data_IF_712730568543
#
_entry.id   IF_712730568543
#
_cell.length_a   1.000
_cell.length_b   1.000
_cell.length_c   1.000
_cell.angle_alpha   90.00
_cell.angle_beta   90.00
_cell.angle_gamma   90.00
#
_symmetry.space_group_name_H-M   'P 1'
#
loop_
_entity.id
_entity.type
_entity.pdbx_description
1 polymer ?
#
# COMPACT_ATOMS: atom_id res chain seq x y z
N UNK A 1 16.13 -18.09 8.33
CA UNK A 1 14.90 -18.24 9.55
C UNK A 1 14.36 -16.98 8.99
N UNK A 2 15.01 -15.67 9.44
CA UNK A 2 13.80 -14.43 9.04
C UNK A 2 14.04 -14.02 7.85
N UNK A 3 14.80 -14.05 7.35
CA UNK A 3 15.08 -14.06 5.40
C UNK A 3 13.89 -14.73 4.72
N UNK A 4 13.60 -15.62 4.98
CA UNK A 4 12.35 -16.66 4.74
C UNK A 4 10.94 -16.18 5.03
N UNK A 5 10.71 -15.55 7.00
CA UNK A 5 9.78 -14.95 7.44
C UNK A 5 9.35 -13.60 6.96
N UNK A 6 10.88 -12.87 6.27
CA UNK A 6 10.12 -11.76 5.73
C UNK A 6 10.37 -11.62 4.27
N UNK A 7 10.24 -13.19 3.37
CA UNK A 7 10.33 -13.10 1.80
C UNK A 7 9.47 -12.29 0.78
N UNK A 8 7.95 -12.05 1.80
CA UNK A 8 7.44 -11.37 1.20
C UNK A 8 7.48 -9.67 0.51
N UNK A 9 8.62 -9.52 1.50
CA UNK A 9 8.85 -8.12 0.86
C UNK A 9 10.15 -7.96 -0.16
N UNK A 10 10.64 -9.33 -1.03
CA UNK A 10 11.42 -9.36 -1.66
C UNK A 10 10.32 -10.06 -3.17
N UNK A 11 9.21 -10.12 -2.80
CA UNK A 11 8.66 -10.03 -4.34
C UNK A 11 7.87 -8.82 -4.82
N UNK A 12 7.09 -9.07 -5.76
CA UNK A 12 6.54 -7.44 -6.44
C UNK A 12 5.85 -6.69 -5.45
N UNK A 13 5.97 -5.60 -5.92
CA UNK A 13 4.83 -4.37 -4.78
C UNK A 13 3.13 -4.59 -4.80
N UNK A 14 2.72 -5.63 -5.82
CA UNK A 14 1.13 -6.23 -5.60
C UNK A 14 1.20 -7.21 -4.30
N UNK A 15 2.50 -7.86 -3.74
CA UNK A 15 2.45 -8.84 -3.04
C UNK A 15 2.58 -8.01 -2.10
N UNK A 16 3.77 -6.86 -2.11
CA UNK A 16 4.30 -6.72 -0.66
C UNK A 16 3.21 -5.66 -0.12
N UNK A 17 2.19 -4.24 -0.94
CA UNK A 17 1.09 -4.31 -0.27
C UNK A 17 0.24 -4.79 0.04
N UNK A 18 -0.20 -6.17 -0.96
CA UNK A 18 -0.95 -7.28 0.03
C UNK A 18 -0.76 -7.45 1.11
N UNK A 19 0.60 -7.55 1.56
CA UNK A 19 0.80 -8.47 2.94
C UNK A 19 0.81 -7.25 3.86
N UNK A 20 0.95 -5.96 3.41
CA UNK A 20 0.82 -4.88 4.41
C UNK A 20 -0.39 -4.38 4.62
N UNK A 21 -1.60 -4.54 3.81
CA UNK A 21 -2.65 -4.68 3.78
C UNK A 21 -3.24 -5.53 5.10
N UNK A 22 -2.36 -6.90 5.01
CA UNK A 22 -3.14 -7.77 5.71
C UNK A 22 -2.58 -7.74 7.17
N UNK A 23 -0.99 -7.29 7.08
CA UNK A 23 -0.72 -7.18 8.81
C UNK A 23 -1.84 -5.70 9.30
N UNK A 24 -1.97 -4.91 8.19
CA UNK A 24 -3.03 -3.72 9.35
C UNK A 24 -3.79 -4.23 9.61
N UNK A 25 -4.76 -4.97 8.67
CA UNK A 25 -5.97 -5.39 9.39
C UNK A 25 -5.73 -6.42 10.47
N UNK A 26 -4.64 -7.29 10.65
CA UNK A 26 -4.91 -7.51 11.86
C UNK A 26 -4.33 -6.70 13.13
N UNK A 27 -3.28 -5.99 12.99
CA UNK A 27 -3.01 -5.16 13.74
C UNK A 27 -4.17 -4.00 14.32
N UNK A 28 -4.91 -3.23 13.55
CA UNK A 28 -5.70 -2.52 13.49
C UNK A 28 -7.16 -3.76 14.65
N UNK A 29 -7.18 -5.05 14.37
CA UNK A 29 -8.47 -5.74 14.95
C UNK A 29 -7.79 -6.04 16.62
N UNK A 30 -6.41 -5.94 16.72
CA UNK A 30 -5.89 -6.08 17.93
C UNK A 30 -6.32 -4.94 18.78
N UNK A 31 -5.70 -3.96 18.46
CA UNK A 31 -5.57 -2.83 18.64
C UNK A 31 -7.09 -2.10 19.25
N UNK A 32 -8.06 -2.73 18.42
CA UNK A 32 -9.36 -2.55 19.26
C UNK A 32 -9.60 -3.07 20.13
N UNK A 33 -9.14 -4.29 20.13
CA UNK A 33 -9.41 -5.01 21.09
C UNK A 33 -8.38 -4.43 22.52
N UNK A 34 -7.32 -3.86 22.59
CA UNK A 34 -6.29 -3.44 23.75
C UNK A 34 -7.27 -1.98 24.08
N UNK A 35 -7.72 -1.56 23.37
CA UNK A 35 -8.39 0.03 23.40
C UNK A 35 -10.34 -0.68 23.99
N UNK A 36 -10.82 -1.67 23.31
CA UNK A 36 -12.18 -1.80 24.40
C UNK A 36 -11.79 -2.51 26.13
N UNK A 37 -10.41 -3.25 25.62
CA UNK A 37 -10.22 -3.39 27.72
C UNK A 37 -9.49 -2.26 28.70
N UNK A 38 -9.75 -1.00 27.89
CA UNK A 38 -8.72 -0.10 28.12
C UNK A 38 -7.56 0.10 28.26
N UNK A 39 -6.99 -0.22 27.81
CA UNK A 39 -5.13 -0.09 27.16
C UNK A 39 -5.45 0.74 26.09
N UNK A 40 -4.26 1.37 25.70
CA UNK A 40 -3.47 2.27 24.73
C UNK A 40 -2.69 1.57 24.03
N UNK A 41 -3.31 1.26 22.48
CA UNK A 41 -2.60 0.20 21.58
C UNK A 41 -1.37 1.21 21.45
N UNK A 42 -0.26 0.60 21.25
CA UNK A 42 1.22 1.50 20.16
C UNK A 42 0.66 1.54 18.71
N UNK A 43 1.60 2.63 18.52
CA UNK A 43 0.99 3.47 17.21
C UNK A 43 0.70 2.75 15.87
N UNK A 44 0.99 1.45 15.26
CA UNK A 44 1.20 1.21 14.19
C UNK A 44 -0.08 -0.19 14.50
N UNK A 45 -0.79 -0.30 16.02
CA UNK A 45 -2.19 -0.81 15.73
C UNK A 45 -3.16 0.07 16.03
N UNK A 46 -3.03 1.37 16.42
CA UNK A 46 -4.12 2.36 16.15
C UNK A 46 -4.58 2.75 15.35
N UNK A 47 -5.65 1.82 14.61
CA UNK A 47 -6.20 2.92 12.98
C UNK A 47 -6.43 4.17 13.07
N UNK A 48 -6.82 4.82 14.51
CA UNK A 48 -6.66 6.45 14.04
C UNK A 48 -5.37 7.33 13.58
N UNK A 49 -4.02 6.61 14.49
CA UNK A 49 -2.99 7.65 14.17
C UNK A 49 -1.91 6.24 13.18
N UNK A 50 -2.15 5.02 12.99
CA UNK A 50 -1.08 4.91 12.30
C UNK A 50 -0.88 5.30 10.86
N UNK A 51 -0.34 5.91 10.36
CA UNK A 51 0.21 6.38 9.12
C UNK A 51 0.90 5.02 8.44
N UNK A 52 0.79 4.60 7.66
CA UNK A 52 0.81 3.04 6.89
C UNK A 52 2.07 2.92 6.19
N UNK A 53 2.34 4.32 5.29
CA UNK A 53 3.43 4.28 4.48
C UNK A 53 4.54 4.93 5.05
N UNK A 54 4.75 5.95 6.45
CA UNK A 54 5.96 5.89 6.88
C UNK A 54 6.05 4.60 7.80
N UNK A 55 5.41 3.89 8.24
CA UNK A 55 5.38 2.63 9.22
C UNK A 55 5.89 1.87 8.63
N UNK A 56 5.84 1.64 7.04
CA UNK A 56 6.02 0.48 6.42
C UNK A 56 7.77 1.39 5.35
N UNK A 57 7.76 2.01 5.47
CA UNK A 57 9.23 2.82 5.14
C UNK A 57 10.12 2.40 6.10
N UNK A 58 9.89 2.93 7.31
CA UNK A 58 10.62 2.71 8.82
C UNK A 58 11.03 0.84 8.81
N UNK A 59 10.17 0.68 9.06
CA UNK A 59 10.13 -1.11 8.44
C UNK A 59 10.98 -1.36 7.89
N UNK A 60 11.10 -1.25 6.51
CA UNK A 60 11.63 -1.41 5.45
C UNK A 60 13.40 -1.14 5.57
N UNK A 61 13.37 -0.10 5.72
CA UNK A 61 14.46 0.92 6.17
C UNK A 61 15.40 0.26 7.62
N UNK A 62 15.18 -0.25 8.46
CA UNK A 62 15.52 -0.17 9.92
C UNK A 62 15.12 -2.20 10.36
N UNK A 63 14.33 -2.77 9.62
CA UNK A 63 14.68 -3.96 9.32
C UNK A 63 14.96 -4.53 7.87
N UNK A 64 13.97 -4.86 7.50
CA UNK A 64 13.75 -5.57 6.19
C UNK A 64 15.42 -5.38 5.66
N UNK A 65 15.66 -4.59 4.86
CA UNK A 65 16.64 -3.85 4.27
C UNK A 65 18.27 -4.80 5.05
N UNK A 66 18.36 -4.08 5.93
CA UNK A 66 19.71 -4.43 6.58
C UNK A 66 19.91 -6.16 6.52
N UNK A 67 18.70 -7.06 6.67
CA UNK A 67 18.62 -8.21 6.58
C UNK A 67 19.13 -8.76 5.26
N UNK A 68 18.19 -8.34 4.16
CA UNK A 68 18.75 -8.98 3.06
C UNK A 68 19.86 -7.92 2.57
N UNK A 69 20.58 -6.93 2.93
CA UNK A 69 22.13 -6.62 2.80
C UNK A 69 22.99 -7.76 3.45
N UNK A 70 22.69 -8.23 4.69
CA UNK A 70 23.47 -9.40 5.42
C UNK A 70 23.63 -10.80 4.31
N UNK A 71 22.23 -10.82 3.53
CA UNK A 71 22.35 -12.24 2.53
C UNK A 71 23.04 -12.02 1.58
N UNK A 72 22.80 -11.05 1.01
CA UNK A 72 23.39 -10.10 -0.17
C UNK A 72 25.38 -10.72 0.02
N UNK A 73 25.62 -9.94 0.93
CA UNK A 73 26.90 -10.00 1.75
C UNK A 73 27.77 -10.98 1.96
N UNK A 74 26.87 -12.04 2.45
CA UNK A 74 27.29 -13.61 2.22
C UNK A 74 27.08 -14.83 1.08
N UNK A 75 25.75 -14.02 0.50
CA UNK A 75 25.54 -14.92 -0.56
C UNK A 75 25.34 -13.75 -2.11
N UNK A 76 26.41 -13.24 -2.71
CA UNK A 76 26.39 -12.23 -3.94
C UNK A 76 25.23 -12.70 -5.24
N UNK A 77 24.95 -13.80 -4.79
CA UNK A 77 23.26 -14.26 -6.21
C UNK A 77 22.39 -13.72 -5.06
N UNK A 78 21.98 -13.53 -3.96
CA UNK A 78 20.83 -12.83 -3.83
C UNK A 78 20.78 -11.76 -3.69
N UNK A 79 22.13 -10.63 -4.35
CA UNK A 79 21.66 -9.10 -4.51
C UNK A 79 20.13 -9.14 -5.52
N UNK A 80 19.76 -9.82 -5.59
CA UNK A 80 18.19 -9.48 -6.65
C UNK A 80 16.92 -8.87 -5.38
N UNK A 81 17.59 -10.31 -4.39
CA UNK A 81 16.28 -10.09 -3.42
C UNK A 81 16.59 -8.51 -2.22
N UNK A 82 17.78 -8.13 -2.18
CA UNK A 82 18.54 -6.65 -1.51
C UNK A 82 17.43 -5.47 -2.53
N UNK A 83 17.86 -5.65 -3.76
CA UNK A 83 17.13 -4.48 -4.78
C UNK A 83 15.92 -4.63 -5.14
N UNK A 84 15.27 -5.49 -4.98
CA UNK A 84 14.30 -5.96 -4.86
C UNK A 84 13.37 -5.26 -3.61
N UNK A 85 14.02 -5.22 -2.35
CA UNK A 85 13.39 -4.27 -1.27
C UNK A 85 14.04 -2.82 -1.50
N UNK A 86 14.56 -2.79 -1.81
CA UNK A 86 15.21 -1.74 -2.08
C UNK A 86 14.16 -0.61 -2.79
N UNK A 87 13.87 -1.22 -4.09
CA UNK A 87 12.59 -0.82 -5.05
C UNK A 87 11.59 -0.85 -4.54
N UNK A 88 10.62 -1.91 -3.77
CA UNK A 88 9.89 -1.74 -3.08
C UNK A 88 9.85 -0.40 -1.84
N UNK A 89 10.55 -0.03 -1.02
CA UNK A 89 10.74 0.97 0.05
C UNK A 89 10.53 2.07 -1.18
N UNK A 90 11.36 2.51 -1.78
CA UNK A 90 11.02 3.57 -2.79
C UNK A 90 9.88 3.57 -3.14
N UNK A 91 9.07 2.62 -3.95
CA UNK A 91 7.45 2.50 -4.24
C UNK A 91 6.58 3.21 -3.04
N UNK A 92 6.67 2.50 -1.40
CA UNK A 92 5.97 3.66 -0.52
C UNK A 92 6.73 4.69 -0.33
N UNK A 93 7.48 5.59 -1.05
CA UNK A 93 7.46 6.84 -0.74
C UNK A 93 7.13 7.52 -1.68
N UNK A 94 6.82 6.76 -3.16
CA UNK A 94 6.06 7.35 -4.24
C UNK A 94 4.89 7.22 -3.85
N UNK A 95 4.26 6.50 -3.30
CA UNK A 95 2.54 6.43 -2.54
C UNK A 95 2.21 7.14 -1.67
N UNK A 96 2.92 7.63 -1.01
CA UNK A 96 3.12 8.04 0.60
C UNK A 96 1.76 9.76 0.38
N UNK A 97 2.14 10.37 -0.94
CA UNK A 97 0.98 11.33 -1.01
C UNK A 97 -0.14 10.99 -1.30
N UNK A 98 -0.56 9.93 -1.85
CA UNK A 98 -1.44 9.66 -1.86
C UNK A 98 -2.54 9.13 -0.83
N UNK A 99 -1.66 8.81 0.54
CA UNK A 99 -2.31 9.08 1.51
C UNK A 99 -2.55 10.07 2.08
N UNK A 100 -4.07 10.39 1.57
CA UNK A 100 -4.66 11.42 3.02
C UNK A 100 -5.00 11.33 4.26
N UNK A 101 -5.24 10.00 4.10
CA UNK A 101 -6.24 8.95 5.85
C UNK A 101 -4.97 8.29 6.34
N UNK A 102 -5.17 8.60 7.86
CA UNK A 102 -4.50 7.62 8.85
C UNK A 102 -5.82 5.82 8.87
N UNK A 103 -4.56 5.18 9.13
CA UNK A 103 -5.55 3.82 9.13
C UNK A 103 -5.77 3.19 8.00
N UNK A 104 -6.53 2.42 7.81
CA UNK A 104 -7.23 1.53 6.14
C UNK A 104 -8.28 2.02 5.58
N UNK A 105 -8.75 2.65 4.11
CA UNK A 105 -9.60 2.62 4.29
C UNK A 105 -11.14 2.22 4.47
N UNK A 106 -12.27 3.11 4.23
CA UNK A 106 -13.64 1.49 4.50
C UNK A 106 -13.87 0.72 3.58
N UNK A 107 -12.86 0.59 2.63
CA UNK A 107 -13.43 -0.79 2.53
C UNK A 107 -12.14 -2.04 2.82
N UNK A 108 -10.90 -1.64 3.64
CA UNK A 108 -10.38 -2.51 4.35
C UNK A 108 -8.73 -2.38 3.25
N UNK A 109 -8.85 -2.21 2.07
CA UNK A 109 -7.52 -2.23 0.71
C UNK A 109 -6.91 -1.04 0.88
N UNK A 110 -5.68 -1.51 0.43
CA UNK A 110 -4.80 -0.60 -0.21
C UNK A 110 -4.61 -0.39 -1.32
N UNK A 111 -5.73 -0.93 -2.47
CA UNK A 111 -6.20 -1.19 -3.82
C UNK A 111 -5.77 0.15 -4.58
N UNK A 112 -6.41 1.22 -3.93
CA UNK A 112 -6.14 2.76 -4.66
C UNK A 112 -4.11 2.76 -4.86
N UNK A 113 -3.50 2.30 -4.02
CA UNK A 113 -1.93 2.41 -4.46
C UNK A 113 -1.47 2.09 -5.67
N UNK A 114 -2.38 0.99 -6.18
CA UNK A 114 -1.69 0.10 -7.60
C UNK A 114 -1.79 1.77 -9.27
N UNK A 115 -0.65 1.42 -9.73
CA UNK A 115 -0.54 2.35 -10.79
C UNK A 115 -1.89 2.40 -12.00
N UNK A 116 -2.43 0.93 -11.51
CA UNK A 116 -3.34 0.93 -13.33
C UNK A 116 -4.39 1.50 -12.54
N UNK A 117 -4.92 1.89 -10.75
CA UNK A 117 -6.18 2.89 -10.64
C UNK A 117 -6.08 3.95 -10.95
N UNK A 118 -4.78 5.16 -11.53
CA UNK A 118 -4.44 5.98 -11.95
C UNK A 118 -4.88 6.14 -13.42
N UNK A 119 -4.46 4.62 -14.15
CA UNK A 119 -5.14 4.62 -15.55
C UNK A 119 -6.68 4.80 -15.79
N UNK A 120 -6.91 3.84 -14.30
CA UNK A 120 -8.47 4.29 -14.76
C UNK A 120 -9.23 5.44 -14.09
N UNK A 121 -8.41 5.77 -13.28
CA UNK A 121 -9.39 7.25 -13.02
C UNK A 121 -8.90 8.25 -13.84
N UNK A 122 -7.48 8.76 -14.42
CA UNK A 122 -7.77 9.38 -15.91
C UNK A 122 -8.46 9.14 -16.86
N UNK A 123 -9.24 7.67 -17.16
CA UNK A 123 -9.20 7.78 -18.31
C UNK A 123 -11.06 8.22 -17.58
N UNK A 124 -11.36 7.62 -16.72
CA UNK A 124 -13.04 8.22 -16.24
C UNK A 124 -12.99 9.39 -16.11
N UNK A 125 -12.08 10.31 -15.73
CA UNK A 125 -11.89 12.28 -15.94
C UNK A 125 -11.87 12.33 -17.24
N UNK A 126 -11.01 12.07 -17.98
CA UNK A 126 -11.20 12.38 -20.06
C UNK A 126 -12.58 11.56 -20.47
N UNK A 127 -13.09 10.65 -20.04
CA UNK A 127 -14.39 10.63 -20.59
C UNK A 127 -15.69 11.39 -19.83
N UNK A 128 -15.19 12.08 -18.80
CA UNK A 128 -16.54 13.04 -18.17
C UNK A 128 -15.89 14.36 -19.26
N UNK A 129 -15.09 14.98 -19.62
CA UNK A 129 -14.50 16.11 -20.36
C UNK A 129 -14.84 15.88 -21.57
N UNK A 130 -14.90 14.90 -22.09
CA UNK A 130 -15.69 14.61 -23.48
C UNK A 130 -17.45 14.68 -23.33
N UNK A 131 -18.21 14.57 -22.18
CA UNK A 131 -19.54 14.69 -22.19
C UNK A 131 -20.30 16.11 -22.32
N UNK A 132 -19.77 16.77 -23.66
CA UNK A 132 -20.48 18.05 -23.58
C UNK A 132 -21.60 17.76 -24.99
N UNK A 133 -23.11 17.00 -24.83
CA UNK A 133 -23.81 17.40 -25.65
C UNK A 133 -23.77 18.06 -26.69
N UNK A 134 -24.52 16.84 -28.14
CA UNK A 134 -24.92 17.26 -29.04
C UNK A 134 -26.34 17.26 -28.71
N UNK A 135 -27.07 18.92 -29.01
CA UNK A 135 -28.16 18.83 -28.78
C UNK A 135 -29.28 18.23 -30.27
N UNK A 136 -30.60 17.36 -29.43
CA UNK A 136 -31.74 17.63 -31.11
C UNK A 136 -31.47 16.97 -31.90
N UNK A 137 -32.45 16.22 -32.45
CA UNK A 137 -33.24 15.98 -33.42
C UNK A 137 -34.89 15.04 -32.73
N UNK A 138 -35.59 15.82 -33.10
CA UNK A 138 -37.31 15.34 -32.67
C UNK A 138 -37.51 15.26 -33.95
N UNK A 139 -38.36 13.90 -34.63
CA UNK A 139 -39.07 14.29 -35.46
C UNK A 139 -40.11 13.11 -35.38
N UNK A 140 -41.67 13.64 -34.51
CA UNK A 140 -42.81 13.28 -34.74
C UNK A 140 -43.47 12.89 -36.11
N UNK A 141 -43.76 11.65 -36.32
CA UNK A 141 -44.68 11.42 -37.24
C UNK A 141 -45.49 12.25 -38.09
N UNK A 142 -45.98 12.09 -38.98
CA UNK A 142 -47.23 11.63 -39.94
C UNK A 142 -47.33 10.96 -40.91
#
# INVERSE_FOLDING_TARGET
MTSSDLSDQTKGWKTTRKIAELIYKEFFSQGDLEKAMGNRPVEMMDREKAYIPELQISFMEHIAMPIYKLLKDLFLQSSELYERVAANREKWTRVSHKFTIRGLPSNNSLDFLDEEYDIQEGLQDELKMNGCVESKESVVGD
#
